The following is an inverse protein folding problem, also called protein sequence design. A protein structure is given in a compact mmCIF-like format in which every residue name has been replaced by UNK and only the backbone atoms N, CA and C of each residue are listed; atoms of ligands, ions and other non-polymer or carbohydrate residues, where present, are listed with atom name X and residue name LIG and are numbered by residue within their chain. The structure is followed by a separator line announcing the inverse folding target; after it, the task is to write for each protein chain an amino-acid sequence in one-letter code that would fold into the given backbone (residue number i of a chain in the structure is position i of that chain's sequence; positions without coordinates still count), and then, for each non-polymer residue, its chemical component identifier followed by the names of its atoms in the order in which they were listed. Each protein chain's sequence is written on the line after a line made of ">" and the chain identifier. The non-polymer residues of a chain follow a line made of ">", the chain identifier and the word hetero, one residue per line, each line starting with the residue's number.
data_IF_193898175599
#
_entry.id   IF_193898175599
#
_cell.length_a   1.000
_cell.length_b   1.000
_cell.length_c   1.000
_cell.angle_alpha   90.00
_cell.angle_beta   90.00
_cell.angle_gamma   90.00
#
_symmetry.space_group_name_H-M   'P 1'
#
loop_
_entity.id
_entity.type
_entity.pdbx_description
1 polymer ?
#
# COMPACT_ATOMS: atom_id res chain seq x y z
N UNK A 1 44.59 -15.38 3.07
CA UNK A 1 45.81 -15.17 3.71
C UNK A 1 45.90 -14.75 5.45
N UNK A 2 46.63 -14.64 6.24
CA UNK A 2 46.39 -14.69 7.58
C UNK A 2 48.14 -14.44 8.01
N UNK A 3 48.08 -13.38 8.77
CA UNK A 3 49.74 -12.94 9.42
C UNK A 3 49.97 -13.97 10.95
N UNK A 4 51.09 -13.84 10.91
CA UNK A 4 51.94 -14.68 12.09
C UNK A 4 51.43 -13.53 12.87
N UNK A 5 51.08 -13.88 14.50
CA UNK A 5 51.00 -13.09 15.27
C UNK A 5 52.63 -12.49 15.94
N UNK A 6 53.31 -13.63 15.86
CA UNK A 6 54.80 -13.81 16.30
C UNK A 6 55.68 -13.06 15.63
N UNK A 7 55.49 -12.83 14.01
CA UNK A 7 56.90 -12.63 13.34
C UNK A 7 56.35 -12.21 11.92
N UNK A 8 54.90 -11.56 11.60
CA UNK A 8 54.07 -10.77 10.74
C UNK A 8 54.44 -11.89 9.36
N UNK A 9 54.88 -12.87 9.37
CA UNK A 9 55.26 -13.70 8.50
C UNK A 9 53.48 -14.26 7.16
N UNK A 10 53.47 -13.65 5.88
CA UNK A 10 51.82 -14.18 5.73
C UNK A 10 52.40 -15.73 5.39
N UNK A 11 51.15 -16.19 6.12
CA UNK A 11 50.63 -17.59 5.68
C UNK A 11 49.46 -18.19 5.10
N UNK A 12 48.92 -18.97 4.40
CA UNK A 12 47.95 -19.97 4.01
C UNK A 12 46.35 -19.08 5.51
N UNK A 13 45.19 -19.16 4.78
CA UNK A 13 44.34 -19.06 5.67
C UNK A 13 43.53 -19.70 6.13
N UNK A 14 44.26 -21.54 6.22
CA UNK A 14 43.98 -22.54 6.94
C UNK A 14 45.09 -22.97 7.61
N UNK A 15 46.35 -22.06 7.81
CA UNK A 15 47.65 -22.72 8.50
C UNK A 15 47.42 -22.16 9.82
N UNK A 16 47.51 -23.61 10.66
CA UNK A 16 47.56 -23.91 12.12
C UNK A 16 48.74 -23.23 12.50
N UNK A 17 49.87 -23.65 11.98
CA UNK A 17 51.55 -23.20 12.50
C UNK A 17 51.77 -22.12 11.37
N UNK A 18 52.66 -21.39 11.76
CA UNK A 18 53.55 -20.69 10.88
C UNK A 18 54.80 -21.19 10.10
N UNK A 19 54.93 -20.95 9.07
CA UNK A 19 55.60 -21.80 8.08
C UNK A 19 57.37 -21.15 8.21
N UNK A 20 57.16 -19.92 8.90
CA UNK A 20 58.48 -19.13 9.20
C UNK A 20 59.03 -19.25 10.40
N UNK A 21 58.02 -19.38 11.84
CA UNK A 21 58.78 -19.47 12.90
C UNK A 21 57.95 -20.58 13.73
N UNK A 22 57.41 -21.51 13.23
CA UNK A 22 56.82 -22.26 14.24
C UNK A 22 55.39 -22.16 15.03
N UNK A 23 55.31 -20.98 15.37
CA UNK A 23 54.31 -20.27 15.99
C UNK A 23 53.17 -20.46 15.83
N UNK A 24 52.17 -21.39 16.63
CA UNK A 24 50.98 -21.50 16.45
C UNK A 24 49.88 -20.61 16.16
N UNK A 25 49.63 -20.31 15.07
CA UNK A 25 48.43 -19.74 14.50
C UNK A 25 46.67 -20.16 15.17
N UNK A 26 46.20 -19.34 15.83
CA UNK A 26 45.02 -19.22 16.60
C UNK A 26 44.16 -18.79 15.76
N UNK A 27 43.53 -19.47 14.62
CA UNK A 27 42.46 -19.07 13.50
C UNK A 27 41.36 -18.93 14.92
N UNK A 28 40.58 -17.35 15.36
CA UNK A 28 39.36 -17.55 16.26
C UNK A 28 38.47 -18.33 15.49
N UNK A 29 37.82 -19.51 16.21
CA UNK A 29 36.92 -20.26 15.32
C UNK A 29 35.97 -19.38 14.88
N UNK A 30 35.29 -18.59 14.03
CA UNK A 30 33.95 -17.70 14.19
C UNK A 30 33.07 -18.88 14.88
N UNK A 31 32.77 -18.72 16.26
CA UNK A 31 31.78 -19.44 16.49
C UNK A 31 30.62 -19.86 15.26
N UNK A 32 30.10 -20.51 15.42
CA UNK A 32 29.50 -21.28 14.37
C UNK A 32 28.36 -20.57 14.24
N UNK A 33 27.87 -19.55 13.34
CA UNK A 33 26.85 -18.44 12.78
C UNK A 33 25.73 -19.33 13.63
N UNK A 34 25.41 -19.08 14.60
CA UNK A 34 23.89 -19.48 15.20
C UNK A 34 22.72 -18.23 13.70
N UNK A 35 22.08 -18.82 12.64
CA UNK A 35 21.30 -18.11 11.88
C UNK A 35 20.52 -17.21 12.76
N UNK A 36 21.46 -15.97 12.27
CA UNK A 36 20.79 -14.64 13.32
C UNK A 36 19.60 -14.64 12.82
N UNK A 37 18.67 -15.25 13.85
CA UNK A 37 17.22 -14.88 14.23
C UNK A 37 17.12 -13.57 14.06
N UNK A 38 17.06 -13.48 12.30
CA UNK A 38 16.30 -12.06 12.11
C UNK A 38 15.49 -11.27 13.30
N UNK A 39 15.37 -9.92 13.68
CA UNK A 39 14.30 -9.98 14.46
C UNK A 39 13.05 -10.07 13.45
N UNK A 40 12.22 -10.32 13.81
CA UNK A 40 11.03 -10.55 12.89
C UNK A 40 11.01 -8.99 12.62
N UNK A 41 10.63 -9.14 10.85
CA UNK A 41 10.57 -7.71 10.26
C UNK A 41 9.61 -6.61 11.18
N UNK A 42 9.73 -5.23 11.73
CA UNK A 42 9.36 -4.67 12.66
C UNK A 42 7.38 -4.75 12.44
N UNK A 43 7.20 -5.30 10.98
CA UNK A 43 5.61 -5.45 10.47
C UNK A 43 5.20 -6.66 10.62
N UNK A 44 5.82 -7.99 11.50
CA UNK A 44 5.54 -8.89 11.87
C UNK A 44 4.82 -9.21 12.73
N UNK A 45 4.55 -8.14 13.42
CA UNK A 45 3.50 -8.00 14.76
C UNK A 45 2.53 -6.86 14.46
N UNK A 46 1.42 -7.39 13.78
CA UNK A 46 0.14 -6.74 14.49
C UNK A 46 -0.72 -8.47 14.15
N UNK A 47 -1.61 -8.78 14.57
CA UNK A 47 -2.83 -9.55 14.97
C UNK A 47 -3.76 -8.73 14.84
N UNK A 48 -3.87 -8.37 13.64
CA UNK A 48 -5.08 -6.76 13.04
C UNK A 48 -4.52 -5.79 14.07
N UNK A 49 -4.09 -4.97 13.21
CA UNK A 49 -3.69 -3.47 13.62
C UNK A 49 -4.83 -2.94 14.49
N UNK A 50 -5.14 -1.93 15.42
CA UNK A 50 -6.13 -1.79 16.04
C UNK A 50 -7.23 -0.62 15.08
N UNK A 51 -5.86 0.05 14.62
CA UNK A 51 -6.81 0.78 13.46
C UNK A 51 -7.48 0.06 12.21
N UNK A 52 -7.02 -1.90 11.83
CA UNK A 52 -8.10 -2.05 11.54
C UNK A 52 -9.90 -2.46 11.63
N UNK A 53 -10.09 -1.33 12.69
CA UNK A 53 -11.26 -1.72 13.40
C UNK A 53 -12.82 -1.72 13.03
N UNK A 54 -12.92 -2.60 11.91
CA UNK A 54 -13.91 -2.95 11.37
C UNK A 54 -13.86 -4.11 9.79
N UNK A 55 -12.97 -4.34 9.75
CA UNK A 55 -12.28 -5.41 8.78
C UNK A 55 -11.94 -4.83 7.83
N UNK A 56 -11.01 -3.80 7.90
CA UNK A 56 -10.07 -3.01 7.07
C UNK A 56 -10.86 -2.62 5.96
N UNK A 57 -10.10 -1.67 4.97
CA UNK A 57 -10.37 -0.85 3.25
C UNK A 57 -10.97 -1.73 2.77
N UNK A 58 -10.60 -3.04 2.41
CA UNK A 58 -11.34 -3.78 1.28
C UNK A 58 -12.30 -4.57 1.90
N UNK A 59 -12.45 -5.00 3.17
CA UNK A 59 -14.14 -5.36 3.54
C UNK A 59 -15.11 -4.01 3.48
N UNK A 60 -15.07 -2.88 3.76
CA UNK A 60 -15.61 -1.95 3.73
C UNK A 60 -16.18 -1.42 2.29
N UNK A 61 -14.88 -1.37 1.06
CA UNK A 61 -15.56 -1.21 0.07
C UNK A 61 -16.54 -2.77 -0.77
N UNK A 62 -15.91 -4.16 0.07
CA UNK A 62 -16.94 -4.98 -0.82
C UNK A 62 -18.48 -4.45 0.03
N UNK A 63 -18.60 -4.05 1.07
CA UNK A 63 -19.58 -4.16 1.73
C UNK A 63 -20.65 -2.80 0.81
N UNK A 64 -19.87 -2.15 0.73
CA UNK A 64 -20.34 -0.28 0.15
C UNK A 64 -20.84 -0.97 -1.64
N UNK A 65 -19.75 -2.40 -2.45
CA UNK A 65 -20.24 -2.97 -3.65
C UNK A 65 -21.64 -3.45 -3.25
N UNK A 66 -21.89 -4.32 -2.14
CA UNK A 66 -22.99 -5.54 -2.19
C UNK A 66 -24.17 -4.36 -1.54
N UNK A 67 -23.89 -2.95 -1.18
CA UNK A 67 -25.15 -1.84 -1.07
C UNK A 67 -25.66 -1.58 -2.17
N UNK A 68 -24.50 -1.28 -3.51
CA UNK A 68 -24.49 -0.53 -4.78
C UNK A 68 -25.45 -1.92 -5.24
N UNK A 69 -25.11 -2.93 -5.33
CA UNK A 69 -25.95 -4.47 -6.03
C UNK A 69 -27.49 -4.48 -5.54
N UNK A 70 -27.71 -4.23 -4.46
CA UNK A 70 -28.83 -3.98 -3.47
C UNK A 70 -29.55 -3.05 -4.11
N UNK A 71 -29.00 -1.84 -4.41
CA UNK A 71 -30.25 -1.34 -5.17
C UNK A 71 -30.35 -1.00 -6.10
N UNK A 72 -29.02 -1.34 -7.36
CA UNK A 72 -29.22 -2.27 -8.36
C UNK A 72 -30.53 -2.90 -8.62
N UNK A 73 -30.71 -3.78 -8.16
CA UNK A 73 -31.66 -5.19 -7.96
C UNK A 73 -32.93 -4.57 -7.62
N UNK A 74 -33.08 -3.34 -6.77
CA UNK A 74 -34.39 -2.51 -6.39
C UNK A 74 -34.74 -2.47 -7.46
N UNK A 75 -33.73 -1.25 -8.14
CA UNK A 75 -34.45 -0.34 -9.33
C UNK A 75 -34.73 -1.43 -10.82
N UNK A 76 -34.10 -2.34 -10.71
CA UNK A 76 -33.86 -3.22 -11.70
C UNK A 76 -35.50 -4.19 -11.34
N UNK A 77 -36.05 -4.59 -10.37
CA UNK A 77 -37.37 -4.70 -9.77
C UNK A 77 -38.49 -3.41 -10.21
N UNK A 78 -37.72 -2.28 -10.12
CA UNK A 78 -39.43 -1.32 -10.44
C UNK A 78 -38.77 -0.93 -11.48
N UNK A 79 -38.04 -1.63 -12.54
CA UNK A 79 -38.01 -1.26 -14.00
C UNK A 79 -39.07 -0.93 -14.82
N UNK A 80 -40.21 -2.03 -14.32
CA UNK A 80 -41.52 -2.49 -15.33
C UNK A 80 -42.45 -0.86 -14.86
N UNK A 81 -42.28 -0.18 -14.16
CA UNK A 81 -42.97 0.70 -13.55
C UNK A 81 -42.41 2.62 -13.90
N UNK A 82 -41.20 2.04 -14.48
CA UNK A 82 -40.56 3.55 -14.41
C UNK A 82 -39.02 3.55 -15.39
N UNK A 83 -39.26 4.40 -16.25
CA UNK A 83 -38.42 4.26 -17.36
C UNK A 83 -36.67 4.68 -16.50
N UNK A 84 -36.85 5.51 -15.59
CA UNK A 84 -36.01 5.71 -14.70
C UNK A 84 -35.13 4.90 -14.28
N UNK A 85 -35.98 4.18 -13.59
CA UNK A 85 -36.12 2.50 -12.30
C UNK A 85 -34.96 1.93 -13.54
N UNK A 86 -35.15 1.78 -14.29
CA UNK A 86 -34.63 1.01 -15.74
C UNK A 86 -32.84 1.62 -16.07
N UNK A 87 -33.04 2.55 -16.37
CA UNK A 87 -31.95 3.63 -16.95
C UNK A 87 -30.90 4.21 -15.88
N UNK A 88 -31.13 3.58 -14.69
CA UNK A 88 -30.32 3.97 -13.44
C UNK A 88 -29.85 3.04 -12.93
N UNK A 89 -30.90 1.52 -13.20
CA UNK A 89 -30.08 0.56 -12.84
C UNK A 89 -29.20 0.06 -13.73
N UNK A 90 -29.37 0.55 -15.39
CA UNK A 90 -28.04 0.32 -16.13
C UNK A 90 -27.18 1.16 -15.88
N UNK A 91 -27.07 2.35 -15.47
CA UNK A 91 -26.08 3.37 -14.70
C UNK A 91 -25.28 2.57 -13.78
N UNK A 92 -25.77 2.20 -12.65
CA UNK A 92 -24.95 1.50 -11.66
C UNK A 92 -24.49 0.31 -12.13
N UNK A 93 -24.85 -0.65 -12.94
CA UNK A 93 -24.50 -1.37 -13.38
C UNK A 93 -22.90 -1.60 -14.15
N UNK A 94 -23.09 -0.27 -15.00
CA UNK A 94 -22.12 0.10 -16.06
C UNK A 94 -20.75 0.50 -15.51
N UNK A 95 -21.20 1.04 -14.57
CA UNK A 95 -19.82 2.03 -13.47
C UNK A 95 -20.24 1.01 -11.82
N UNK A 96 -20.45 -0.08 -11.62
CA UNK A 96 -20.02 -0.78 -10.68
C UNK A 96 -18.75 -1.04 -10.60
N UNK A 97 -17.67 -0.97 -11.39
CA UNK A 97 -16.00 -1.04 -11.14
C UNK A 97 -15.91 0.30 -10.63
N UNK A 98 -15.83 0.92 -11.19
CA UNK A 98 -15.99 2.27 -10.70
C UNK A 98 -16.33 2.92 -9.64
N UNK A 99 -17.69 2.65 -8.90
CA UNK A 99 -17.76 2.65 -7.91
C UNK A 99 -16.73 1.80 -6.56
N UNK A 100 -16.83 0.54 -6.60
CA UNK A 100 -15.59 -0.25 -6.43
C UNK A 100 -14.60 0.04 -6.17
N UNK A 101 -13.44 1.07 -7.31
CA UNK A 101 -12.69 1.37 -7.36
C UNK A 101 -12.29 2.80 -6.56
N UNK A 102 -13.55 3.34 -6.20
CA UNK A 102 -13.90 4.61 -5.77
C UNK A 102 -14.10 4.84 -4.10
N UNK A 103 -14.85 3.46 -3.68
CA UNK A 103 -14.63 3.00 -2.54
C UNK A 103 -13.52 2.67 -1.50
N UNK A 104 -12.84 1.67 -2.41
CA UNK A 104 -11.38 1.07 -2.15
C UNK A 104 -10.65 2.72 -1.89
N UNK A 105 -10.37 3.28 -2.80
CA UNK A 105 -9.83 4.71 -2.82
C UNK A 105 -9.82 5.36 -1.68
N UNK A 106 -11.12 5.80 -1.24
CA UNK A 106 -11.59 6.30 -0.24
C UNK A 106 -11.28 5.78 0.77
N UNK A 107 -12.24 4.62 0.98
CA UNK A 107 -11.45 3.55 2.40
C UNK A 107 -9.91 3.66 2.60
N UNK A 108 -9.25 3.05 2.10
CA UNK A 108 -7.36 3.02 1.72
C UNK A 108 -6.85 4.38 2.10
N UNK A 109 -7.34 5.30 1.40
CA UNK A 109 -7.36 6.61 1.77
C UNK A 109 -7.44 7.03 3.18
N UNK A 110 -8.72 7.40 3.42
CA UNK A 110 -8.94 7.32 5.17
C UNK A 110 -8.16 6.43 6.30
N UNK A 111 -7.80 5.02 5.31
CA UNK A 111 -6.75 4.45 6.62
C UNK A 111 -5.50 5.07 6.77
N UNK A 112 -4.55 5.02 5.35
CA UNK A 112 -3.20 5.66 4.78
C UNK A 112 -3.35 6.60 5.85
N UNK A 113 -4.34 7.80 5.84
CA UNK A 113 -4.70 9.00 6.78
C UNK A 113 -4.28 9.29 8.15
N UNK A 114 -4.73 7.66 8.49
CA UNK A 114 -4.50 7.73 9.93
C UNK A 114 -3.25 7.44 10.23
N UNK A 115 -2.48 6.04 9.75
CA UNK A 115 -1.52 5.50 9.37
C UNK A 115 -0.38 6.77 9.66
N UNK A 116 -0.01 7.27 8.77
CA UNK A 116 0.46 8.35 8.49
C UNK A 116 0.40 9.75 7.71
N UNK A 117 -0.25 10.21 8.84
CA UNK A 117 -0.29 11.86 8.80
C UNK A 117 0.50 12.44 7.86
N UNK A 118 1.54 12.54 7.80
CA UNK A 118 2.46 13.34 7.29
C UNK A 118 3.05 12.64 5.46
N UNK A 119 2.71 11.82 5.46
CA UNK A 119 2.79 11.59 4.13
C UNK A 119 1.86 11.51 3.14
N UNK A 120 0.47 11.71 4.00
CA UNK A 120 -0.60 11.52 3.48
C UNK A 120 -1.14 12.91 3.09
N UNK A 121 -0.97 13.80 3.87
CA UNK A 121 -1.03 15.18 3.82
C UNK A 121 -0.70 15.85 2.27
N UNK A 122 0.38 15.32 1.71
CA UNK A 122 0.85 15.78 0.46
C UNK A 122 0.24 14.74 -0.71
N UNK A 123 -0.80 13.90 -0.25
CA UNK A 123 -1.45 12.93 -1.45
C UNK A 123 -3.00 13.46 -0.94
N UNK A 124 -3.37 14.02 -0.61
CA UNK A 124 -5.03 14.16 0.13
C UNK A 124 -5.49 14.75 -0.42
N UNK A 125 -5.05 16.13 -1.53
CA UNK A 125 -5.28 17.18 -2.09
C UNK A 125 -5.89 16.13 -3.28
N UNK A 126 -4.89 15.07 -4.19
CA UNK A 126 -5.68 14.41 -5.44
C UNK A 126 -6.55 13.86 -5.10
N UNK A 127 -6.62 12.94 -3.94
CA UNK A 127 -7.74 11.78 -3.72
C UNK A 127 -8.83 12.59 -3.50
N UNK A 128 -8.92 13.90 -2.46
CA UNK A 128 -10.03 14.10 -2.08
C UNK A 128 -10.47 15.04 -3.68
N UNK A 129 -9.74 15.32 -4.18
CA UNK A 129 -10.52 16.24 -6.15
C UNK A 129 -10.75 14.51 -6.86
N UNK A 130 -10.03 13.51 -6.59
CA UNK A 130 -10.91 12.54 -7.85
C UNK A 130 -12.31 12.25 -6.86
N UNK A 131 -12.43 11.99 -5.69
CA UNK A 131 -13.61 11.57 -4.92
C UNK A 131 -14.66 12.26 -5.25
N UNK A 132 -14.44 13.89 -5.00
CA UNK A 132 -15.66 14.84 -4.98
C UNK A 132 -16.14 14.96 -6.60
N UNK A 133 -15.16 15.09 -6.93
CA UNK A 133 -15.34 14.35 -8.47
C UNK A 133 -15.91 13.79 -9.14
N UNK A 134 -15.72 12.76 -8.70
CA UNK A 134 -16.40 11.27 -8.71
C UNK A 134 -18.27 11.47 -8.44
N UNK A 135 -18.28 11.80 -7.19
CA UNK A 135 -19.77 12.07 -6.76
C UNK A 135 -20.41 13.35 -7.06
N UNK A 136 -19.43 14.06 -7.96
CA UNK A 136 -20.01 15.29 -8.60
C UNK A 136 -20.84 15.14 -9.98
N UNK A 137 -19.83 13.81 -10.98
CA UNK A 137 -20.06 13.34 -12.12
C UNK A 137 -21.38 12.00 -11.50
N UNK A 138 -21.46 11.01 -10.69
CA UNK A 138 -22.98 10.72 -10.40
C UNK A 138 -24.16 11.38 -10.11
N UNK A 139 -23.83 12.60 -9.71
CA UNK A 139 -24.95 13.71 -9.19
C UNK A 139 -25.02 13.85 -10.44
N UNK A 140 -23.92 14.64 -11.46
CA UNK A 140 -24.48 14.74 -12.90
C UNK A 140 -25.46 13.88 -13.87
N UNK A 141 -24.83 12.52 -13.54
CA UNK A 141 -25.71 11.50 -14.94
C UNK A 141 -26.83 11.39 -13.99
N UNK A 142 -26.92 11.45 -12.38
CA UNK A 142 -29.08 11.00 -11.82
C UNK A 142 -29.87 12.24 -12.38
N UNK A 143 -29.20 13.30 -12.47
CA UNK A 143 -29.73 14.71 -13.33
C UNK A 143 -30.40 14.35 -14.89
N UNK A 144 -29.46 14.09 -15.57
CA UNK A 144 -29.69 13.55 -17.16
C UNK A 144 -30.81 12.74 -17.08
N UNK A 145 -30.32 11.62 -16.53
CA UNK A 145 -31.23 10.44 -16.61
C UNK A 145 -32.83 10.63 -15.91
N UNK A 146 -32.89 11.54 -15.32
CA UNK A 146 -34.10 12.07 -14.27
C UNK A 146 -34.83 13.02 -15.33
N UNK A 147 -34.00 14.19 -16.50
CA UNK A 147 -34.74 14.64 -17.12
C UNK A 147 -35.21 13.88 -18.29
N UNK A 148 -33.99 12.81 -18.96
CA UNK A 148 -34.56 12.44 -20.24
C UNK A 148 -36.00 11.42 -19.71
N UNK A 149 -36.19 10.83 -18.38
CA UNK A 149 -37.37 9.95 -18.05
C UNK A 149 -38.68 10.95 -17.60
N UNK A 150 -38.43 12.38 -17.35
CA UNK A 150 -39.43 12.92 -17.39
C UNK A 150 -39.76 14.47 -18.31
N UNK A 151 -39.51 13.67 -19.38
CA UNK A 151 -39.41 14.81 -20.77
C UNK A 151 -38.88 16.18 -20.17
N UNK A 152 -38.03 16.51 -19.30
CA UNK A 152 -37.85 17.88 -18.51
C UNK A 152 -36.55 18.31 -18.76
N UNK A 153 -36.77 19.47 -20.03
CA UNK A 153 -35.07 20.03 -20.35
C UNK A 153 -34.51 20.55 -19.37
N UNK A 154 -35.15 21.26 -18.64
CA UNK A 154 -34.23 21.89 -17.56
C UNK A 154 -33.16 20.96 -17.05
N UNK A 155 -33.54 19.81 -16.41
CA UNK A 155 -33.15 18.56 -15.68
C UNK A 155 -31.75 17.94 -16.19
N UNK A 156 -31.89 18.06 -17.60
CA UNK A 156 -31.16 17.36 -18.65
C UNK A 156 -30.46 18.38 -18.64
N UNK A 157 -30.41 19.77 -19.30
CA UNK A 157 -29.15 20.75 -19.00
C UNK A 157 -28.70 20.91 -17.59
N UNK A 158 -29.26 21.18 -16.38
CA UNK A 158 -28.13 20.89 -14.68
C UNK A 158 -27.72 19.88 -15.11
N UNK A 159 -27.77 18.84 -15.26
CA UNK A 159 -27.34 17.88 -15.49
C UNK A 159 -26.14 18.34 -16.96
N UNK A 160 -25.85 18.33 -17.44
CA UNK A 160 -25.01 18.79 -18.52
C UNK A 160 -23.84 19.91 -18.28
N UNK A 161 -24.50 20.75 -17.63
CA UNK A 161 -24.05 22.12 -17.08
C UNK A 161 -22.78 21.66 -16.58
N UNK A 162 -23.53 21.20 -14.85
CA UNK A 162 -22.68 20.20 -14.52
C UNK A 162 -21.27 19.27 -14.96
N UNK A 163 -21.57 18.59 -15.71
CA UNK A 163 -20.86 17.41 -16.28
C UNK A 163 -19.25 18.64 -17.11
N UNK A 164 -20.30 19.52 -17.71
CA UNK A 164 -19.11 20.24 -18.13
C UNK A 164 -18.30 20.98 -17.87
N UNK A 165 -18.58 21.50 -16.67
CA UNK A 165 -17.83 22.10 -15.37
C UNK A 165 -17.33 21.01 -14.35
N UNK A 166 -16.92 20.17 -14.57
CA UNK A 166 -16.44 19.04 -13.88
C UNK A 166 -15.00 18.89 -13.90
N UNK A 167 -14.70 19.73 -14.54
CA UNK A 167 -12.81 19.05 -14.73
C UNK A 167 -12.31 20.41 -14.06
N UNK A 168 -13.28 21.75 -14.53
CA UNK A 168 -12.80 23.32 -13.79
C UNK A 168 -12.89 22.94 -12.28
N UNK A 169 -13.85 22.00 -11.43
CA UNK A 169 -13.96 22.01 -10.15
C UNK A 169 -12.93 21.36 -10.03
N UNK A 170 -12.44 19.63 -10.58
CA UNK A 170 -11.85 19.46 -10.13
C UNK A 170 -9.91 19.56 -10.05
N UNK A 171 -9.49 20.64 -11.17
CA UNK A 171 -8.34 21.47 -10.80
C UNK A 171 -8.62 22.72 -9.59
N UNK A 172 -9.85 22.84 -9.57
CA UNK A 172 -10.02 24.01 -8.40
C UNK A 172 -9.67 23.62 -6.67
N UNK A 173 -10.41 22.46 -6.74
CA UNK A 173 -10.15 22.14 -5.61
C UNK A 173 -8.62 21.08 -5.35
N UNK A 174 -7.89 20.97 -6.61
CA UNK A 174 -6.51 20.15 -6.61
C UNK A 174 -5.64 21.68 -5.87
N UNK A 175 -6.05 22.60 -6.57
CA UNK A 175 -5.45 24.18 -6.73
C UNK A 175 -4.89 24.54 -5.33
N UNK A 176 -6.26 24.41 -4.85
CA UNK A 176 -6.47 25.16 -3.59
C UNK A 176 -5.88 24.04 -2.16
N UNK A 177 -6.61 23.04 -2.53
CA UNK A 177 -5.84 21.88 -1.93
C UNK A 177 -4.00 21.75 -1.73
N UNK A 178 -3.71 21.89 -2.66
CA UNK A 178 -2.25 21.85 -2.67
C UNK A 178 -1.92 23.84 -2.13
N UNK A 179 -2.40 24.41 -2.72
CA UNK A 179 -1.80 25.68 -1.80
C UNK A 179 -1.93 25.70 -0.12
N UNK A 180 -2.88 24.88 0.42
CA UNK A 180 -2.72 24.64 1.73
C UNK A 180 -2.07 23.44 2.45
N UNK A 181 -1.51 22.69 1.46
CA UNK A 181 -0.29 21.75 1.83
C UNK A 181 0.64 22.67 2.33
N UNK A 182 0.99 23.84 1.05
CA UNK A 182 2.84 23.91 0.99
C UNK A 182 2.30 25.65 1.98
N UNK A 183 1.18 25.94 2.42
CA UNK A 183 1.22 26.92 3.76
C UNK A 183 1.59 25.91 4.92
N UNK A 184 0.73 24.76 5.10
CA UNK A 184 1.19 23.94 6.09
C UNK A 184 2.92 23.87 6.60
N UNK A 185 3.24 23.37 5.19
CA UNK A 185 4.62 23.04 5.38
C UNK A 185 5.67 23.67 6.00
N UNK A 186 5.38 25.13 5.62
CA UNK A 186 6.13 26.35 6.29
C UNK A 186 6.17 26.49 7.46
N UNK A 187 5.50 25.36 8.28
CA UNK A 187 5.21 25.69 9.94
C UNK A 187 6.05 24.23 10.71
N UNK A 188 6.72 23.93 9.79
CA UNK A 188 7.38 22.75 10.53
C UNK A 188 8.89 23.05 11.20
N UNK A 189 9.42 23.69 12.03
CA UNK A 189 10.25 24.36 12.11
C UNK A 189 10.93 23.34 13.07
N UNK A 190 12.03 23.07 12.49
CA UNK A 190 13.22 22.19 13.36
C UNK A 190 13.09 22.23 14.94
N UNK A 191 12.51 20.90 15.49
CA UNK A 191 12.65 21.53 17.11
C UNK A 191 13.77 21.84 17.72
N UNK A 192 14.08 22.81 18.68
CA UNK A 192 14.95 23.20 19.23
C UNK A 192 16.06 22.12 19.40
N UNK A 193 17.07 21.59 19.34
CA UNK A 193 18.03 20.80 19.81
C UNK A 193 17.92 20.81 20.97
N UNK A 194 17.46 19.50 21.73
CA UNK A 194 17.76 19.17 23.08
C UNK A 194 18.86 19.35 23.66
N UNK A 195 19.02 20.61 24.03
CA UNK A 195 20.23 20.81 25.23
C UNK A 195 20.32 20.02 26.08
N UNK A 196 19.39 19.56 27.09
CA UNK A 196 19.81 18.46 28.18
C UNK A 196 20.07 16.94 27.61
N UNK A 197 20.40 16.90 26.44
CA UNK A 197 21.26 15.39 25.41
C UNK A 197 22.67 14.87 26.47
N UNK A 198 23.14 14.63 27.05
CA UNK A 198 24.34 14.38 28.02
C UNK A 198 25.41 14.21 26.92
N UNK A 199 26.59 14.28 26.60
CA UNK A 199 27.43 14.27 25.99
C UNK A 199 27.80 12.50 25.31
N UNK A 200 27.29 12.08 24.01
CA UNK A 200 27.32 11.02 23.68
C UNK A 200 28.59 10.08 24.36
N UNK A 201 28.70 8.77 24.78
CA UNK A 201 30.24 8.36 25.13
C UNK A 201 30.85 8.47 24.13
N UNK A 202 31.99 8.32 24.41
CA UNK A 202 33.24 8.42 22.86
C UNK A 202 33.00 6.86 22.29
N UNK A 203 32.33 7.41 20.59
CA UNK A 203 31.72 6.46 20.07
C UNK A 203 32.46 4.83 19.83
N UNK A 204 32.16 3.76 20.61
CA UNK A 204 33.23 2.65 19.98
C UNK A 204 33.15 2.46 18.35
N UNK A 205 34.43 2.06 18.16
CA UNK A 205 34.97 2.16 16.72
C UNK A 205 33.92 1.04 15.89
N UNK A 206 33.25 1.79 14.85
CA UNK A 206 32.38 1.66 13.89
C UNK A 206 32.14 -0.39 13.82
N UNK A 207 31.58 -0.57 14.14
CA UNK A 207 31.30 -2.77 14.25
C UNK A 207 31.30 -2.72 12.68
N UNK A 208 31.91 -3.26 11.89
CA UNK A 208 31.70 -3.52 10.73
C UNK A 208 29.87 -3.95 11.21
N UNK A 209 28.83 -3.57 9.86
CA UNK A 209 27.44 -4.06 10.03
C UNK A 209 27.83 -5.26 9.78
N UNK A 210 26.74 -5.81 10.74
CA UNK A 210 26.72 -7.51 10.44
C UNK A 210 26.29 -7.86 9.17
N UNK A 211 26.74 -8.52 8.48
CA UNK A 211 26.52 -8.92 6.83
C UNK A 211 25.35 -9.84 7.10
N UNK A 212 24.16 -8.79 7.04
CA UNK A 212 22.68 -9.21 6.43
C UNK A 212 22.58 -10.08 5.17
N UNK A 213 22.73 -11.37 4.99
CA UNK A 213 22.01 -12.27 3.73
C UNK A 213 21.32 -11.60 2.99
N UNK A 214 21.53 -11.60 2.15
CA UNK A 214 21.17 -10.90 1.11
C UNK A 214 19.61 -11.39 1.32
N UNK A 215 18.47 -10.35 0.65
CA UNK A 215 16.92 -10.52 0.90
C UNK A 215 16.65 -11.52 -0.18
N UNK A 216 16.11 -12.95 -0.08
CA UNK A 216 15.92 -14.11 -1.11
C UNK A 216 14.15 -13.56 -1.04
N UNK A 217 13.79 -13.50 -2.26
CA UNK A 217 12.45 -13.45 -2.88
C UNK A 217 11.99 -14.77 -2.44
N UNK A 218 11.20 -15.19 -1.67
CA UNK A 218 10.77 -16.06 -0.94
C UNK A 218 8.95 -16.04 -0.42
N UNK A 219 7.65 -17.16 -0.34
CA UNK A 219 6.50 -17.02 -0.13
C UNK A 219 6.48 -16.79 1.85
N UNK A 220 6.43 -16.02 2.24
CA UNK A 220 6.25 -15.84 3.44
C UNK A 220 5.26 -16.81 3.92
N UNK A 221 5.74 -17.74 5.41
CA UNK A 221 4.91 -18.56 6.30
C UNK A 221 4.02 -18.24 7.32
N UNK A 222 4.72 -16.97 7.80
CA UNK A 222 3.88 -16.22 8.76
C UNK A 222 2.71 -15.29 8.56
N UNK A 223 2.92 -14.29 7.59
CA UNK A 223 1.55 -13.99 6.84
C UNK A 223 0.47 -14.31 6.07
N UNK A 224 0.42 -15.58 5.64
CA UNK A 224 -0.54 -16.37 4.93
C UNK A 224 -1.71 -16.16 5.14
N UNK A 225 -2.80 -15.96 4.07
CA UNK A 225 -3.83 -15.48 3.71
C UNK A 225 -4.15 -17.14 2.41
N UNK A 226 -3.69 -16.86 1.54
CA UNK A 226 -4.16 -17.86 0.26
C UNK A 226 -2.74 -18.55 -0.30
N UNK A 227 -2.02 -17.69 -0.17
CA UNK A 227 -0.05 -18.72 -0.77
C UNK A 227 0.81 -18.11 -0.03
N UNK A 228 0.90 -17.26 0.39
CA UNK A 228 1.79 -16.49 1.28
C UNK A 228 2.57 -15.57 0.08
N UNK A 229 2.31 -15.25 -1.05
CA UNK A 229 2.87 -14.57 -1.79
C UNK A 229 3.12 -13.29 -1.78
N UNK A 230 1.52 -12.36 -1.84
CA UNK A 230 1.83 -10.99 -1.16
C UNK A 230 2.53 -10.42 -0.05
N UNK A 231 2.66 -11.67 1.03
CA UNK A 231 3.42 -11.87 2.24
C UNK A 231 4.82 -11.58 1.82
N UNK A 232 5.40 -12.76 0.88
CA UNK A 232 6.69 -12.62 1.04
C UNK A 232 7.02 -11.76 0.01
N UNK A 233 6.41 -10.85 -1.24
CA UNK A 233 6.85 -10.10 -1.83
C UNK A 233 6.58 -8.67 -1.05
N UNK A 234 5.61 -8.76 0.20
CA UNK A 234 5.99 -7.47 1.11
C UNK A 234 7.38 -7.50 1.52
N UNK A 235 7.76 -8.77 2.22
CA UNK A 235 8.79 -8.90 2.94
C UNK A 235 10.39 -8.76 2.08
N UNK A 236 10.21 -8.70 0.82
CA UNK A 236 11.19 -8.53 -0.07
C UNK A 236 11.57 -6.96 -0.66
N UNK A 237 10.13 -6.63 -0.48
CA UNK A 237 10.27 -5.15 -1.00
C UNK A 237 9.93 -4.45 0.55
N UNK A 238 10.26 -4.94 1.31
CA UNK A 238 10.13 -3.69 2.68
C UNK A 238 8.70 -3.37 3.20
N UNK A 239 7.63 -3.76 2.64
CA UNK A 239 6.42 -3.09 2.57
C UNK A 239 4.99 -3.29 2.86
N UNK A 240 4.27 -3.03 3.41
CA UNK A 240 3.03 -3.75 3.90
C UNK A 240 2.80 -4.97 3.49
N UNK A 241 2.36 -5.71 3.56
CA UNK A 241 1.53 -7.30 3.00
C UNK A 241 -0.04 -6.90 2.13
N UNK A 242 -0.85 -5.76 2.92
CA UNK A 242 -1.45 -5.24 2.92
C UNK A 242 -1.76 -4.51 1.50
N UNK A 243 -0.95 -3.24 1.53
CA UNK A 243 -0.43 -2.79 0.42
C UNK A 243 -0.66 -3.80 -1.01
N UNK A 244 0.16 -4.69 -1.19
CA UNK A 244 0.45 -5.46 -2.02
C UNK A 244 -0.54 -6.31 -2.24
N UNK A 245 -1.54 -6.46 -0.90
CA UNK A 245 -2.49 -7.04 -1.57
C UNK A 245 -3.62 -6.89 -1.94
N UNK A 246 -4.00 -5.57 -1.79
CA UNK A 246 -4.62 -4.02 -2.81
C UNK A 246 -4.32 -4.05 -4.09
N UNK A 247 -2.85 -4.10 -4.23
CA UNK A 247 -2.56 -4.11 -5.35
C UNK A 247 -3.12 -5.29 -6.22
N UNK A 248 -2.64 -6.34 -6.18
CA UNK A 248 -3.39 -7.39 -6.42
C UNK A 248 -4.53 -7.45 -6.90
N UNK A 249 -5.50 -7.15 -5.91
CA UNK A 249 -7.27 -7.42 -6.66
C UNK A 249 -7.47 -6.33 -7.53
N UNK A 250 -7.07 -4.80 -7.09
CA UNK A 250 -7.31 -3.68 -8.52
C UNK A 250 -6.68 -4.36 -9.36
N UNK A 251 -5.77 -4.72 -9.68
CA UNK A 251 -5.05 -5.38 -10.72
C UNK A 251 -6.18 -6.42 -11.28
N UNK A 252 -5.97 -7.78 -10.80
CA UNK A 252 -7.33 -8.64 -11.08
C UNK A 252 -8.54 -8.35 -11.87
N UNK A 253 -9.29 -6.94 -11.21
CA UNK A 253 -10.31 -6.52 -11.28
C UNK A 253 -10.01 -5.90 -13.05
N UNK A 254 -8.71 -4.93 -12.89
CA UNK A 254 -8.76 -4.10 -14.38
C UNK A 254 -8.40 -5.00 -15.44
N UNK A 255 -7.60 -6.49 -14.95
CA UNK A 255 -7.27 -7.28 -16.40
C UNK A 255 -8.38 -8.44 -16.23
N UNK A 256 -9.36 -8.03 -16.18
CA UNK A 256 -10.76 -9.46 -16.01
C UNK A 256 -10.07 -10.33 -15.29
N UNK A 257 -9.26 -10.19 -14.56
CA UNK A 257 -8.42 -11.72 -13.77
C UNK A 257 -7.64 -12.70 -14.07
N UNK A 258 -6.55 -12.00 -15.54
CA UNK A 258 -5.94 -12.66 -15.88
C UNK A 258 -4.42 -12.52 -14.74
N UNK A 259 -4.35 -11.80 -14.29
CA UNK A 259 -3.38 -11.34 -13.01
C UNK A 259 -4.04 -12.51 -11.95
N UNK A 260 -5.00 -12.98 -11.98
CA UNK A 260 -4.96 -14.54 -10.72
C UNK A 260 -4.39 -15.63 -11.67
N UNK A 261 -4.31 -15.87 -12.79
CA UNK A 261 -3.76 -16.64 -12.89
C UNK A 261 -1.78 -16.61 -12.53
N UNK A 262 -1.50 -15.32 -12.93
CA UNK A 262 -0.17 -14.94 -12.90
C UNK A 262 -0.10 -15.21 -11.31
N UNK A 263 -0.66 -14.92 -10.59
CA UNK A 263 -0.23 -14.82 -8.83
C UNK A 263 -0.05 -16.86 -8.78
N UNK A 264 -1.26 -17.45 -9.42
CA UNK A 264 -1.08 -19.03 -9.21
C UNK A 264 0.23 -19.45 -9.54
N UNK A 265 0.83 -18.66 -10.98
CA UNK A 265 2.07 -18.90 -11.63
C UNK A 265 3.40 -18.80 -10.50
N UNK A 266 3.43 -17.64 -9.63
CA UNK A 266 3.74 -17.27 -8.57
C UNK A 266 4.26 -18.31 -7.70
N UNK A 267 2.63 -18.21 -7.35
CA UNK A 267 2.74 -19.56 -6.07
C UNK A 267 2.55 -21.22 -6.58
N UNK A 268 3.24 -20.86 -7.61
CA UNK A 268 4.17 -22.55 -8.49
C UNK A 268 5.66 -22.34 -7.96
N UNK A 269 6.24 -21.07 -8.46
CA UNK A 269 7.71 -20.98 -9.06
C UNK A 269 8.24 -20.47 -7.58
N UNK A 270 7.53 -19.68 -6.38
CA UNK A 270 8.19 -18.87 -5.92
C UNK A 270 8.58 -20.18 -4.87
N UNK A 271 9.72 -20.61 -4.00
CA UNK A 271 10.10 -21.25 -3.06
C UNK A 271 9.35 -21.04 -1.63
N UNK A 272 9.46 -21.99 -0.55
CA UNK A 272 9.01 -21.39 0.81
C UNK A 272 10.19 -21.18 1.56
N UNK A 273 10.24 -20.18 1.75
CA UNK A 273 11.14 -19.68 2.77
C UNK A 273 10.44 -19.95 4.22
N UNK A 274 11.98 -20.42 5.56
CA UNK A 274 11.58 -21.14 6.63
C UNK A 274 11.01 -19.94 7.28
#
# INVERSE_FOLDING_TARGET
>A
MVYCPKCGAVNDDQATFCQKCGGRIVIPQQPASEPVKRAPAVWNQTPFDRTFRGGGPLLKSFLGLIFVLLVMEIFGALSGESAFAGNFADFLGDTLLLFFLMFLLGFFFGYYNRKYPRESAIVSPLVTAIIVTFVLWVVSNVFTLLGESQSDDFLTVMGDMVSSVLYIIFLLILLLGYIGVIMKAGSFGVPPPNVNVPPAPPAAAPQPAPYAPRKRMGRSNRDKIIFGVCGGMAEYLDTDPFLVRVLWVVGTLLTSGVLILVYVILAMIMPKYP
#
